data_IF_102446942036
#
_entry.id   IF_102446942036
#
_cell.length_a   1.000
_cell.length_b   1.000
_cell.length_c   1.000
_cell.angle_alpha   90.00
_cell.angle_beta   90.00
_cell.angle_gamma   90.00
#
_symmetry.space_group_name_H-M   'P 1'
#
loop_
_entity.id
_entity.type
_entity.pdbx_description
1 polymer ?
#
# COMPACT_ATOMS: atom_id res chain seq x y z
N UNK A 1 -4.60 -10.71 -7.30
CA UNK A 1 -3.62 -9.92 -7.74
C UNK A 1 -2.17 -10.65 -7.99
N UNK A 2 -1.87 -10.69 -9.66
CA UNK A 2 -0.95 -10.89 -10.16
C UNK A 2 0.09 -10.01 -9.62
N UNK A 3 1.37 -10.20 -9.73
CA UNK A 3 2.66 -9.36 -9.57
C UNK A 3 3.69 -9.65 -10.16
N UNK A 4 4.24 -8.81 -10.90
CA UNK A 4 5.57 -8.78 -11.98
C UNK A 4 6.34 -8.98 -11.56
N UNK A 5 7.58 -9.33 -10.82
CA UNK A 5 8.56 -8.93 -10.69
C UNK A 5 9.32 -8.12 -11.70
N UNK A 6 10.07 -6.62 -11.19
CA UNK A 6 10.58 -5.94 -12.11
C UNK A 6 11.93 -5.95 -11.68
N UNK A 7 12.40 -6.45 -10.71
CA UNK A 7 14.23 -6.53 -10.49
C UNK A 7 14.63 -7.66 -11.47
N UNK A 8 16.07 -7.56 -12.08
CA UNK A 8 16.74 -9.25 -12.49
C UNK A 8 16.79 -9.74 -11.45
N UNK A 9 16.26 -10.78 -11.77
CA UNK A 9 16.38 -12.34 -11.16
C UNK A 9 16.97 -13.24 -11.74
N UNK A 10 17.73 -13.91 -11.76
CA UNK A 10 18.78 -15.19 -12.11
C UNK A 10 18.31 -16.13 -11.86
N UNK A 11 17.56 -16.54 -11.16
CA UNK A 11 17.03 -18.04 -11.01
C UNK A 11 15.45 -18.07 -10.97
N UNK A 12 15.06 -19.41 -10.66
CA UNK A 12 13.76 -19.91 -10.20
C UNK A 12 13.36 -19.56 -9.07
N UNK A 13 14.52 -20.09 -8.27
CA UNK A 13 14.71 -20.28 -6.61
C UNK A 13 13.86 -18.65 -6.58
N UNK A 14 14.57 -17.48 -6.78
CA UNK A 14 14.80 -15.85 -6.48
C UNK A 14 13.07 -15.82 -6.39
N UNK A 15 13.09 -16.28 -7.95
CA UNK A 15 10.97 -15.83 -8.12
C UNK A 15 10.16 -16.57 -7.40
N UNK A 16 10.23 -17.86 -7.00
CA UNK A 16 9.62 -19.27 -6.11
C UNK A 16 9.54 -17.95 -4.75
N UNK A 17 11.10 -17.15 -3.88
CA UNK A 17 11.27 -16.59 -3.04
C UNK A 17 10.23 -15.56 -2.98
N UNK A 18 10.39 -14.72 -3.91
CA UNK A 18 9.80 -13.74 -4.09
C UNK A 18 8.16 -13.86 -3.49
N UNK A 19 7.65 -14.65 -4.45
CA UNK A 19 6.15 -14.79 -4.83
C UNK A 19 5.68 -15.39 -3.49
N UNK A 20 6.44 -16.26 -2.50
CA UNK A 20 6.35 -16.71 -1.25
C UNK A 20 6.33 -15.99 -0.27
N UNK A 21 6.79 -14.38 -0.34
CA UNK A 21 7.02 -13.54 0.46
C UNK A 21 6.08 -12.66 0.50
N UNK A 22 5.46 -12.58 -0.40
CA UNK A 22 4.89 -11.46 -0.87
C UNK A 22 3.37 -12.26 -0.56
N UNK A 23 2.90 -13.24 -1.13
CA UNK A 23 1.80 -14.29 -0.53
C UNK A 23 1.62 -14.23 1.43
N UNK A 24 3.06 -14.46 2.04
CA UNK A 24 3.23 -14.52 3.31
C UNK A 24 2.75 -13.32 3.86
N UNK A 25 3.37 -11.91 2.79
CA UNK A 25 3.08 -10.72 3.79
C UNK A 25 1.90 -10.22 3.14
N UNK A 26 1.19 -10.22 2.16
CA UNK A 26 -0.49 -10.07 2.56
C UNK A 26 -1.07 -10.87 3.20
N UNK A 27 -1.40 -12.50 3.86
CA UNK A 27 -1.77 -12.88 4.71
C UNK A 27 -1.55 -12.16 5.79
N UNK A 28 -0.01 -11.85 6.23
CA UNK A 28 0.05 -11.64 7.65
C UNK A 28 -0.90 -10.24 7.82
N UNK A 29 -0.99 -9.31 6.92
CA UNK A 29 -1.90 -7.92 6.92
C UNK A 29 -3.37 -8.39 6.92
N UNK A 30 -3.81 -9.60 6.06
CA UNK A 30 -5.35 -10.20 6.01
C UNK A 30 -5.66 -10.94 7.48
N UNK A 31 -4.81 -11.45 8.19
CA UNK A 31 -4.61 -12.32 9.45
C UNK A 31 -4.66 -10.73 10.41
N UNK A 32 -4.04 -10.02 10.46
CA UNK A 32 -3.72 -8.88 11.10
C UNK A 32 -5.15 -8.35 11.52
N UNK A 33 -5.88 -7.79 9.89
CA UNK A 33 -6.74 -6.96 9.92
C UNK A 33 -8.10 -7.22 9.93
N UNK A 34 -8.23 -8.76 9.37
CA UNK A 34 -9.48 -9.31 9.72
C UNK A 34 -10.18 -9.70 10.92
N UNK A 35 -9.00 -10.96 11.31
CA UNK A 35 -9.15 -11.95 12.40
C UNK A 35 -8.40 -11.70 13.42
N UNK A 36 -7.56 -10.67 13.70
CA UNK A 36 -7.09 -10.21 14.96
C UNK A 36 -5.91 -11.25 15.20
N UNK A 37 -5.37 -12.15 14.31
CA UNK A 37 -4.48 -13.30 14.51
C UNK A 37 -3.06 -12.38 14.18
N UNK A 38 -1.98 -12.15 15.16
CA UNK A 38 -0.61 -11.68 14.84
C UNK A 38 0.32 -12.22 14.47
N UNK A 39 0.75 -12.45 13.35
CA UNK A 39 1.91 -12.96 12.98
C UNK A 39 3.20 -12.22 12.60
N UNK A 40 3.99 -12.82 12.61
CA UNK A 40 5.66 -12.32 12.26
C UNK A 40 6.44 -13.15 11.15
N UNK A 41 7.19 -12.90 10.56
CA UNK A 41 8.31 -13.31 9.83
C UNK A 41 9.33 -14.31 10.90
N UNK A 42 9.78 -15.38 10.55
CA UNK A 42 11.00 -15.83 10.95
C UNK A 42 12.15 -15.28 10.62
N UNK A 43 13.47 -16.34 10.14
CA UNK A 43 14.56 -15.40 9.38
C UNK A 43 14.00 -15.79 7.74
N UNK A 44 13.69 -17.29 7.94
CA UNK A 44 13.43 -17.74 6.27
C UNK A 44 12.00 -17.02 5.93
N UNK A 45 11.80 -15.74 6.56
CA UNK A 45 10.33 -15.54 5.78
C UNK A 45 9.26 -16.17 5.90
N UNK A 46 8.87 -17.29 6.82
CA UNK A 46 8.20 -18.05 6.90
C UNK A 46 7.10 -17.17 7.96
N UNK A 47 5.82 -17.43 8.24
CA UNK A 47 4.61 -16.90 9.20
C UNK A 47 4.76 -17.37 10.75
N UNK A 48 5.04 -16.88 11.11
CA UNK A 48 5.37 -17.82 12.94
C UNK A 48 4.36 -16.68 13.59
N UNK A 49 3.73 -17.23 14.95
CA UNK A 49 2.91 -15.98 16.05
C UNK A 49 4.01 -15.04 16.47
N UNK A 50 3.26 -13.77 16.48
CA UNK A 50 4.02 -12.52 16.66
C UNK A 50 4.17 -12.57 18.13
N UNK A 51 4.63 -11.82 18.63
CA UNK A 51 4.52 -11.38 19.65
C UNK A 51 4.10 -10.12 19.98
N UNK A 52 3.78 -9.68 19.14
CA UNK A 52 2.40 -8.63 18.93
C UNK A 52 1.47 -8.61 19.45
N UNK A 53 0.66 -7.55 20.37
CA UNK A 53 -0.65 -8.22 20.65
C UNK A 53 -1.40 -7.15 19.83
N UNK A 54 -1.41 -6.81 19.15
CA UNK A 54 -2.36 -5.29 17.85
C UNK A 54 -1.88 -5.86 17.01
N UNK A 55 -2.71 -5.13 15.42
CA UNK A 55 -2.69 -4.76 14.32
C UNK A 55 -2.06 -4.13 13.48
N UNK A 56 -1.56 -2.86 14.30
CA UNK A 56 -0.95 -1.93 14.16
C UNK A 56 0.55 -2.19 14.23
N UNK A 57 1.22 -2.25 15.56
CA UNK A 57 2.59 -3.25 16.10
C UNK A 57 2.69 -4.08 15.14
N UNK A 58 2.15 -5.14 14.62
CA UNK A 58 2.14 -6.39 13.64
C UNK A 58 2.33 -5.70 12.26
N UNK A 59 1.93 -4.72 11.51
CA UNK A 59 1.99 -4.31 10.25
C UNK A 59 2.96 -3.49 10.33
N UNK A 60 3.12 -2.36 11.34
CA UNK A 60 4.62 -1.57 10.86
C UNK A 60 5.72 -2.53 11.38
N UNK A 61 5.50 -3.32 11.87
CA UNK A 61 7.27 -4.32 11.99
C UNK A 61 7.52 -4.52 10.33
N UNK A 62 6.85 -4.71 9.20
CA UNK A 62 7.32 -5.37 7.93
C UNK A 62 7.19 -4.64 7.23
N UNK A 63 5.82 -3.61 7.24
CA UNK A 63 5.47 -2.69 6.07
C UNK A 63 6.52 -0.70 6.46
N UNK A 64 6.41 -0.57 5.70
CA UNK A 64 6.62 1.09 5.83
C UNK A 64 5.18 1.91 5.93
N UNK A 65 4.70 2.13 6.54
CA UNK A 65 3.15 2.81 6.88
C UNK A 65 3.40 4.22 6.43
N UNK A 66 4.74 5.03 6.29
CA UNK A 66 4.83 6.53 5.67
C UNK A 66 4.49 6.33 4.45
N UNK A 67 5.34 5.53 3.47
CA UNK A 67 5.41 5.52 2.42
C UNK A 67 3.42 4.68 1.92
N UNK A 68 3.27 3.70 2.43
CA UNK A 68 1.91 3.30 2.41
C UNK A 68 0.66 4.73 2.24
N UNK A 69 0.60 5.21 3.62
CA UNK A 69 -0.09 6.37 3.77
C UNK A 69 -0.13 7.04 2.57
N UNK A 70 1.41 7.66 2.26
CA UNK A 70 1.77 8.77 1.18
C UNK A 70 1.01 8.10 0.22
N UNK A 71 1.35 6.66 -0.55
CA UNK A 71 0.77 6.69 -1.70
C UNK A 71 -1.21 6.68 -1.71
N UNK A 72 -1.62 6.14 -0.87
CA UNK A 72 -2.88 6.31 -0.04
C UNK A 72 -3.42 7.94 -1.02
N UNK A 73 -2.81 8.59 -0.32
CA UNK A 73 -3.25 9.82 -0.72
C UNK A 73 -2.84 10.84 -2.06
N UNK A 74 -2.07 9.68 -2.89
CA UNK A 74 -1.30 10.30 -4.15
C UNK A 74 -2.79 9.67 -4.98
N UNK A 75 -3.13 8.70 -4.73
CA UNK A 75 -4.38 8.14 -5.35
C UNK A 75 -5.43 8.35 -4.98
N UNK A 76 -6.06 8.71 -4.00
CA UNK A 76 -7.14 9.62 -3.50
C UNK A 76 -7.01 10.81 -4.59
N UNK A 77 -6.21 11.64 -4.55
CA UNK A 77 -5.51 12.95 -4.95
C UNK A 77 -5.88 13.26 -6.47
N UNK A 78 -4.92 12.43 -6.70
CA UNK A 78 -4.81 12.06 -8.57
C UNK A 78 -6.09 11.02 -8.65
N UNK A 79 -7.36 11.11 -7.94
CA UNK A 79 -8.85 10.08 -7.88
C UNK A 79 -7.99 9.05 -9.25
N UNK A 80 -7.15 7.99 -8.62
CA UNK A 80 -6.26 6.70 -9.87
C UNK A 80 -7.41 5.61 -9.44
N UNK A 81 -8.16 4.88 -10.48
CA UNK A 81 -8.62 4.05 -10.87
C UNK A 81 -8.32 2.86 -10.96
N UNK A 82 -6.93 2.87 -11.39
CA UNK A 82 -5.90 1.90 -11.93
C UNK A 82 -5.09 1.17 -10.99
N UNK A 83 -4.95 1.39 -9.48
CA UNK A 83 -4.21 1.45 -8.51
C UNK A 83 -4.26 -0.24 -8.33
N UNK A 84 -5.28 -1.10 -8.38
CA UNK A 84 -5.51 -2.41 -7.96
C UNK A 84 -5.09 -3.21 -9.49
N UNK A 85 -5.23 -2.99 -10.47
CA UNK A 85 -5.36 -3.56 -11.23
C UNK A 85 -3.60 -3.71 -12.39
N UNK A 86 -2.93 -2.30 -11.82
CA UNK A 86 -1.37 -2.35 -12.70
C UNK A 86 -1.06 -0.96 -11.93
N UNK A 87 0.23 -0.14 -12.32
CA UNK A 87 0.85 0.99 -12.29
C UNK A 87 1.19 1.02 -10.63
N UNK A 88 1.13 0.08 -9.91
CA UNK A 88 0.94 0.39 -8.30
C UNK A 88 2.60 -0.62 -8.22
N UNK A 89 3.35 -0.05 -7.25
CA UNK A 89 4.79 -0.35 -7.14
C UNK A 89 5.36 -0.57 -5.88
N UNK A 90 6.09 -1.77 -5.50
CA UNK A 90 6.22 -2.33 -4.03
C UNK A 90 7.73 -2.63 -4.07
N UNK A 91 8.50 -2.04 -3.22
CA UNK A 91 9.86 -2.65 -3.27
C UNK A 91 10.05 -3.21 -1.74
N UNK A 92 11.13 -4.11 -1.86
CA UNK A 92 12.26 -4.59 0.06
C UNK A 92 12.83 -4.65 -1.09
N UNK A 93 14.07 -4.61 0.35
CA UNK A 93 15.00 -4.39 0.29
C UNK A 93 15.75 -5.94 1.02
N UNK A 94 15.90 -7.67 0.24
CA UNK A 94 16.83 -8.45 0.53
C UNK A 94 17.57 -9.04 0.83
N UNK A 95 18.85 -7.90 1.02
CA UNK A 95 20.06 -7.68 1.29
C UNK A 95 20.71 -7.83 2.64
N UNK A 96 21.71 -8.77 3.25
CA UNK A 96 21.85 -8.44 4.23
C UNK A 96 22.73 -7.55 5.06
N UNK A 97 22.48 -6.42 4.43
CA UNK A 97 23.14 -4.99 4.97
C UNK A 97 21.98 -4.44 4.83
N UNK A 98 20.63 -4.42 3.99
CA UNK A 98 19.62 -3.68 4.45
C UNK A 98 18.95 -3.15 5.98
N UNK A 99 19.13 -2.18 5.90
CA UNK A 99 19.29 -1.13 7.33
C UNK A 99 17.44 -0.86 7.19
N UNK A 100 16.74 -0.86 6.20
CA UNK A 100 15.20 -0.93 6.36
C UNK A 100 14.30 -2.18 5.44
N UNK A 101 14.51 -3.11 5.88
CA UNK A 101 13.95 -4.54 5.32
C UNK A 101 12.55 -4.50 5.44
N UNK A 102 11.85 -3.82 5.25
CA UNK A 102 10.52 -3.03 5.13
C UNK A 102 9.70 -2.92 3.61
N UNK A 103 8.54 -3.54 3.60
CA UNK A 103 7.79 -3.14 2.43
C UNK A 103 7.58 -2.23 1.94
N UNK A 104 7.74 -1.37 1.38
CA UNK A 104 7.76 -0.04 0.87
C UNK A 104 6.98 -0.07 -0.48
N UNK A 105 5.89 1.21 -0.41
CA UNK A 105 5.18 1.75 -1.19
C UNK A 105 5.58 2.20 -2.29
N UNK A 106 6.08 1.98 -3.51
CA UNK A 106 6.51 3.54 -3.77
C UNK A 106 6.34 4.32 -5.57
N UNK A 107 7.16 4.62 -5.82
CA UNK A 107 6.83 5.80 -7.63
C UNK A 107 5.21 5.57 -7.97
N UNK A 108 4.50 6.93 -7.76
CA UNK A 108 3.61 7.03 -8.26
C UNK A 108 3.85 7.23 -9.54
N UNK A 109 3.04 6.20 -10.83
CA UNK A 109 3.22 6.38 -12.20
C UNK A 109 1.83 5.94 -12.88
N UNK A 110 2.10 6.42 -13.88
CA UNK A 110 1.01 6.41 -15.28
C UNK A 110 -0.20 6.63 -14.55
N UNK A 111 -0.59 8.01 -14.51
CA UNK A 111 -1.31 8.80 -13.79
C UNK A 111 -2.43 9.53 -15.24
N UNK A 112 -2.36 8.72 -16.24
CA UNK A 112 -2.72 9.22 -17.97
C UNK A 112 -4.77 8.86 -17.13
N UNK A 113 -5.07 8.02 -16.86
CA UNK A 113 -6.66 7.54 -16.58
C UNK A 113 -6.98 8.19 -15.14
N UNK A 114 -5.80 9.27 -14.89
CA UNK A 114 -6.92 9.94 -13.79
C UNK A 114 -7.00 11.47 -14.05
N UNK A 115 -7.93 12.16 -12.96
CA UNK A 115 -8.63 13.60 -12.88
C UNK A 115 -9.81 13.82 -14.23
N UNK A 116 -10.20 12.78 -14.77
CA UNK A 116 -10.80 12.73 -15.73
C UNK A 116 -12.61 12.13 -15.15
N UNK A 117 -12.10 11.84 -13.99
CA UNK A 117 -13.92 11.34 -13.59
C UNK A 117 -14.64 12.59 -12.47
N UNK A 118 -15.57 12.83 -12.60
CA UNK A 118 -16.27 13.57 -11.56
C UNK A 118 -16.06 13.35 -10.08
N UNK A 119 -16.69 14.62 -9.45
CA UNK A 119 -16.02 13.86 -7.90
C UNK A 119 -17.11 12.79 -7.40
N UNK A 120 -17.14 12.07 -6.64
CA UNK A 120 -18.03 10.99 -6.95
C UNK A 120 -18.17 11.14 -5.26
N UNK A 121 -17.79 11.39 -4.59
CA UNK A 121 -17.52 11.49 -2.92
C UNK A 121 -17.13 10.11 -2.31
N UNK A 122 -16.27 9.84 -3.14
CA UNK A 122 -16.19 7.91 -3.28
C UNK A 122 -14.28 8.19 -2.29
N UNK A 123 -13.81 7.05 -2.16
CA UNK A 123 -12.55 6.71 -1.73
C UNK A 123 -11.88 6.11 -2.97
N UNK A 124 -11.27 6.86 -3.70
CA UNK A 124 -10.41 6.11 -4.64
C UNK A 124 -9.26 4.74 -4.61
N UNK A 125 -8.82 4.91 -3.21
CA UNK A 125 -7.65 4.04 -3.21
C UNK A 125 -8.84 2.67 -2.52
N UNK A 126 -9.10 2.71 -1.12
CA UNK A 126 -9.89 1.20 -0.82
C UNK A 126 -11.52 1.16 -2.01
N UNK A 127 -11.70 2.26 -2.62
CA UNK A 127 -13.07 1.75 -2.77
C UNK A 127 -13.97 1.79 -1.94
N UNK A 128 -14.07 2.53 -0.74
CA UNK A 128 -14.36 2.37 0.80
C UNK A 128 -15.89 3.14 0.11
N UNK A 129 -17.26 3.34 0.80
CA UNK A 129 -18.04 4.42 0.53
C UNK A 129 -18.91 4.15 -0.21
N UNK A 130 -18.60 3.75 -2.05
CA UNK A 130 -19.16 3.13 -2.96
C UNK A 130 -19.64 1.50 -3.37
N UNK A 131 -20.16 1.37 -2.65
CA UNK A 131 -21.27 -0.06 -3.28
C UNK A 131 -21.33 -0.37 -4.85
N UNK A 132 -21.31 0.43 -5.55
CA UNK A 132 -21.15 0.43 -6.84
C UNK A 132 -19.50 0.02 -7.59
N UNK A 133 -18.75 0.37 -6.71
CA UNK A 133 -17.07 0.31 -7.57
C UNK A 133 -16.95 -1.09 -6.93
N UNK A 134 -17.40 -1.52 -5.84
CA UNK A 134 -17.15 -3.04 -5.66
C UNK A 134 -17.87 -3.56 -7.00
N UNK A 135 -19.23 -3.48 -7.49
CA UNK A 135 -19.97 -3.94 -8.36
C UNK A 135 -18.68 -4.10 -9.86
N UNK A 136 -18.11 -2.40 -9.88
CA UNK A 136 -17.87 -2.04 -11.29
C UNK A 136 -16.73 -2.05 -11.24
N UNK A 137 -16.02 -1.90 -10.28
CA UNK A 137 -14.41 -1.91 -10.39
C UNK A 137 -13.89 -2.55 -9.55
N UNK A 138 -14.30 -3.62 -9.05
CA UNK A 138 -14.00 -4.70 -7.78
C UNK A 138 -12.10 -5.27 -8.15
N UNK A 139 -12.06 -5.46 -9.20
CA UNK A 139 -10.74 -6.11 -9.62
C UNK A 139 -9.88 -5.05 -10.15
N UNK A 140 -10.28 -3.47 -9.88
CA UNK A 140 -9.34 -2.09 -10.04
C UNK A 140 -8.89 -2.00 -8.68
N UNK A 141 -9.80 -2.51 -7.64
CA UNK A 141 -9.49 -1.64 -5.71
C UNK A 141 -8.24 -2.35 -5.28
N UNK A 142 -6.97 -1.45 -4.89
CA UNK A 142 -6.19 -1.91 -4.14
C UNK A 142 -6.32 -2.98 -3.05
N UNK A 143 -6.39 -4.45 -3.24
CA UNK A 143 -6.25 -4.97 -1.75
C UNK A 143 -5.69 -4.79 -0.63
N UNK A 144 -4.34 -4.23 -0.93
CA UNK A 144 -3.99 -3.44 0.56
C UNK A 144 -4.52 -2.04 1.11
N UNK A 145 -4.96 -1.18 0.49
CA UNK A 145 -5.78 -0.17 0.55
C UNK A 145 -7.08 -0.36 1.28
N UNK A 146 -7.81 -1.45 0.90
CA UNK A 146 -9.05 -2.17 0.93
C UNK A 146 -9.04 -3.04 2.67
N UNK A 147 -7.81 -3.41 3.35
CA UNK A 147 -7.53 -3.75 4.14
C UNK A 147 -7.38 -2.92 5.14
N UNK A 148 -6.29 -1.96 4.88
CA UNK A 148 -5.72 -0.96 5.44
C UNK A 148 -6.81 -0.02 6.07
N UNK A 149 -7.60 0.75 5.05
CA UNK A 149 -8.60 1.80 5.40
C UNK A 149 -9.78 1.14 6.30
N UNK A 150 -9.69 0.17 6.19
CA UNK A 150 -10.70 0.00 7.50
C UNK A 150 -10.08 -0.45 9.16
N UNK A 151 -8.80 -0.01 8.91
CA UNK A 151 -8.17 0.58 9.98
C UNK A 151 -7.83 1.93 10.57
N UNK A 152 -8.68 2.17 11.97
CA UNK A 152 -8.59 3.77 12.24
C UNK A 152 -7.25 3.98 11.89
N UNK A 153 -6.39 3.46 12.88
CA UNK A 153 -5.24 4.14 13.25
C UNK A 153 -4.38 4.44 12.29
N UNK A 154 -4.29 3.52 11.09
CA UNK A 154 -4.06 3.71 9.90
C UNK A 154 -4.95 4.70 9.19
N UNK A 155 -6.05 5.45 9.20
CA UNK A 155 -6.95 6.56 8.76
C UNK A 155 -6.71 7.45 8.91
N UNK A 156 -6.12 7.37 10.91
CA UNK A 156 -5.55 8.72 11.39
C UNK A 156 -3.91 9.48 10.65
N UNK A 157 -3.22 8.38 10.52
CA UNK A 157 -1.97 8.01 10.11
C UNK A 157 -1.79 9.14 8.65
N UNK A 158 -3.43 8.99 7.68
CA UNK A 158 -3.45 9.19 6.46
C UNK A 158 -3.52 10.74 6.68
N UNK A 159 -4.98 10.86 7.65
CA UNK A 159 -5.30 11.97 8.17
C UNK A 159 -4.53 13.40 8.36
N UNK A 160 -3.68 12.61 9.67
CA UNK A 160 -2.18 13.40 9.69
C UNK A 160 -1.13 13.83 8.68
N UNK A 161 -0.84 13.23 8.36
CA UNK A 161 -0.64 13.15 6.44
C UNK A 161 -1.03 14.37 5.92
N UNK A 162 -2.48 14.21 5.28
CA UNK A 162 -3.02 15.52 4.73
C UNK A 162 -3.11 16.53 5.19
N UNK A 163 -3.07 16.37 6.44
CA UNK A 163 -3.05 17.72 7.13
C UNK A 163 -1.74 18.65 7.39
N UNK A 164 -0.66 17.85 7.44
CA UNK A 164 0.31 18.25 6.74
C UNK A 164 0.36 18.87 5.08
N UNK A 165 0.14 18.26 4.22
CA UNK A 165 -0.19 18.82 2.91
C UNK A 165 -0.81 19.97 3.08
N UNK A 166 -1.78 19.97 3.58
CA UNK A 166 -2.51 21.10 3.66
C UNK A 166 -2.01 22.34 4.67
N UNK A 167 -1.01 22.31 5.05
CA UNK A 167 -0.05 23.62 5.45
C UNK A 167 0.74 24.08 4.84
N UNK A 168 1.05 22.97 4.15
CA UNK A 168 2.12 23.42 2.90
C UNK A 168 1.72 23.39 1.18
N UNK A 169 0.52 23.69 1.21
CA UNK A 169 -0.04 23.85 0.05
C UNK A 169 0.59 24.87 -1.18
N UNK A 170 0.66 26.12 0.01
CA UNK A 170 1.28 27.20 -0.63
C UNK A 170 2.58 26.80 -1.23
N UNK A 171 3.06 25.78 -1.25
CA UNK A 171 5.06 25.66 -1.33
C UNK A 171 4.21 24.59 -2.85
N UNK A 172 3.85 23.67 -3.04
CA UNK A 172 2.94 22.78 -4.02
C UNK A 172 2.17 24.08 -5.16
N UNK A 173 1.98 25.04 -5.11
CA UNK A 173 1.65 26.26 -5.78
C UNK A 173 2.90 26.87 -6.29
N UNK A 174 3.85 27.19 -5.77
CA UNK A 174 4.72 28.09 -5.48
C UNK A 174 6.13 27.15 -6.62
N UNK A 175 5.96 25.64 -6.19
CA UNK A 175 7.32 24.82 -7.39
C UNK A 175 5.95 24.47 -8.96
N UNK A 176 4.71 24.75 -8.84
CA UNK A 176 4.26 24.77 -9.64
C UNK A 176 4.23 25.80 -10.94
N UNK A 177 4.20 26.95 -9.92
CA UNK A 177 4.43 28.36 -10.80
C UNK A 177 5.49 29.01 -11.69
N UNK A 178 7.02 27.61 -10.86
CA UNK A 178 8.24 27.76 -11.29
C UNK A 178 9.00 27.02 -12.59
N UNK A 179 7.96 26.47 -12.90
CA UNK A 179 8.14 25.65 -14.14
C UNK A 179 7.60 26.78 -15.26
#
# INVERSE_FOLDING_TARGET
>A
ANYAIKSDTTSEEQVEFIASYMRNMFRLVYEACVKNNYLMFDEEYNLVPASYDNCKDTIEAVMDMDSVAAMYLVFEIMRDQDGGEGSFYMCVDFSEDSVYPKLTFLCPWDFSWTCYGEATGRYYASGFDDPSFVEIYGDRSNPWFILLGGEEWFMDLVRDKWSGLQKDAGAVYACIEAE
#
